data_IF_044683101995
#
_entry.id   IF_044683101995
#
_cell.length_a   1.000
_cell.length_b   1.000
_cell.length_c   1.000
_cell.angle_alpha   90.00
_cell.angle_beta   90.00
_cell.angle_gamma   90.00
#
_symmetry.space_group_name_H-M   'P 1'
#
loop_
_entity.id
_entity.type
_entity.pdbx_description
1 polymer ?
#
# COMPACT_ATOMS: atom_id res chain seq x y z
N UNK A 1 -59.81 89.46 -29.06
CA UNK A 1 -60.74 88.46 -28.66
C UNK A 1 -60.21 86.99 -28.85
N UNK A 2 -59.92 86.76 -27.83
CA UNK A 2 -60.17 84.77 -27.47
C UNK A 2 -61.03 84.71 -26.50
N UNK A 3 -62.29 84.45 -27.14
CA UNK A 3 -63.38 83.76 -26.36
C UNK A 3 -64.19 82.78 -27.92
N UNK A 4 -63.58 81.77 -27.46
CA UNK A 4 -64.15 80.35 -27.87
C UNK A 4 -65.07 79.81 -26.67
N UNK A 5 -66.63 79.45 -26.87
CA UNK A 5 -67.32 78.92 -26.04
C UNK A 5 -66.99 77.51 -25.81
N UNK A 6 -66.53 76.42 -26.76
CA UNK A 6 -66.61 75.34 -26.71
C UNK A 6 -65.23 74.94 -26.30
N UNK A 7 -64.29 75.58 -25.51
CA UNK A 7 -63.01 75.19 -25.14
C UNK A 7 -62.42 76.26 -24.36
N UNK A 8 -62.69 75.88 -22.51
CA UNK A 8 -62.19 76.69 -21.78
C UNK A 8 -60.73 76.59 -21.50
N UNK A 9 -59.51 77.18 -21.95
CA UNK A 9 -58.22 77.22 -22.04
C UNK A 9 -58.06 77.59 -20.70
N UNK A 10 -58.75 78.32 -20.21
CA UNK A 10 -58.13 78.25 -18.28
C UNK A 10 -58.31 77.29 -17.50
N UNK A 11 -59.84 76.71 -17.67
CA UNK A 11 -60.42 75.21 -17.07
C UNK A 11 -59.18 74.39 -17.38
N UNK A 12 -58.97 74.05 -18.69
CA UNK A 12 -58.00 73.23 -18.96
C UNK A 12 -55.97 73.13 -18.31
N UNK A 13 -56.30 74.57 -18.04
CA UNK A 13 -55.06 74.48 -17.31
C UNK A 13 -55.19 74.45 -16.02
N UNK A 14 -56.05 75.07 -15.37
CA UNK A 14 -55.96 74.42 -14.12
C UNK A 14 -55.85 73.00 -13.82
N UNK A 15 -57.22 72.20 -14.55
CA UNK A 15 -56.79 71.41 -14.30
C UNK A 15 -55.88 70.54 -14.36
N UNK A 16 -54.66 70.59 -15.39
CA UNK A 16 -53.27 70.57 -15.65
C UNK A 16 -52.47 70.39 -14.91
N UNK A 17 -52.82 71.70 -13.87
CA UNK A 17 -51.86 72.35 -12.63
C UNK A 17 -52.30 71.01 -11.62
N UNK A 18 -53.62 71.32 -10.92
CA UNK A 18 -54.21 69.58 -10.12
C UNK A 18 -53.70 68.47 -10.82
N UNK A 19 -53.78 68.51 -11.87
CA UNK A 19 -53.16 66.87 -12.13
C UNK A 19 -51.42 66.80 -12.00
N UNK A 20 -50.85 67.88 -12.05
CA UNK A 20 -49.27 68.34 -11.37
C UNK A 20 -49.08 67.88 -10.36
N UNK A 21 -50.49 68.52 -9.22
CA UNK A 21 -49.97 68.56 -7.79
C UNK A 21 -50.44 67.14 -7.34
N UNK A 22 -51.83 66.76 -7.54
CA UNK A 22 -52.12 65.17 -7.70
C UNK A 22 -50.83 64.42 -8.03
N UNK A 23 -50.13 64.78 -8.61
CA UNK A 23 -48.84 63.23 -9.21
C UNK A 23 -47.90 63.52 -8.28
N UNK A 24 -47.93 65.06 -8.01
CA UNK A 24 -46.51 65.07 -6.76
C UNK A 24 -46.71 64.60 -4.99
N UNK A 25 -47.99 64.65 -5.04
CA UNK A 25 -48.98 64.32 -3.81
C UNK A 25 -48.76 62.28 -3.42
N UNK A 26 -48.99 61.86 -4.63
CA UNK A 26 -49.21 60.72 -4.80
C UNK A 26 -47.88 60.42 -4.68
N UNK A 27 -46.54 60.75 -5.17
CA UNK A 27 -45.01 60.52 -4.97
C UNK A 27 -44.78 61.04 -4.05
N UNK A 28 -45.23 61.85 -3.12
CA UNK A 28 -44.42 62.10 -1.75
C UNK A 28 -45.02 60.80 -0.84
N UNK A 29 -46.40 60.48 -0.83
CA UNK A 29 -46.97 59.49 -0.26
C UNK A 29 -46.57 58.63 -0.25
N UNK A 30 -46.08 57.81 -1.57
CA UNK A 30 -45.22 56.70 -1.97
C UNK A 30 -43.90 56.59 -1.20
N UNK A 31 -43.22 57.48 -1.03
CA UNK A 31 -41.87 57.61 -0.22
C UNK A 31 -41.87 57.73 0.97
N UNK A 32 -42.57 58.40 1.33
CA UNK A 32 -43.62 58.51 3.04
C UNK A 32 -43.83 56.60 3.23
N UNK A 33 -44.54 55.73 2.68
CA UNK A 33 -45.05 54.59 2.80
C UNK A 33 -43.87 53.73 2.55
N UNK A 34 -43.20 53.66 1.81
CA UNK A 34 -42.05 52.89 1.54
C UNK A 34 -40.75 53.10 2.96
N UNK A 35 -40.37 54.73 3.31
CA UNK A 35 -39.36 55.40 3.91
C UNK A 35 -38.38 55.51 2.99
N UNK A 36 -38.52 55.11 1.73
CA UNK A 36 -37.25 55.12 0.58
C UNK A 36 -37.34 56.53 -0.08
N UNK A 37 -36.13 57.51 -0.29
CA UNK A 37 -36.23 58.21 -0.92
C UNK A 37 -36.44 57.73 -2.60
N UNK A 38 -35.74 56.30 -3.39
CA UNK A 38 -35.79 56.30 -4.67
C UNK A 38 -36.52 55.01 -4.18
N UNK A 39 -37.72 54.99 -4.98
CA UNK A 39 -38.94 54.01 -4.84
C UNK A 39 -38.73 53.06 -6.33
N UNK A 40 -38.62 53.90 -7.38
CA UNK A 40 -38.90 53.45 -8.77
C UNK A 40 -37.74 54.18 -9.31
N UNK A 41 -37.36 53.76 -10.69
CA UNK A 41 -36.38 53.93 -11.34
C UNK A 41 -36.69 55.11 -12.49
N UNK A 42 -38.08 55.56 -12.22
CA UNK A 42 -38.60 56.72 -12.80
C UNK A 42 -38.19 58.07 -11.47
N UNK A 43 -38.12 57.95 -10.15
CA UNK A 43 -37.31 58.57 -9.34
C UNK A 43 -36.03 59.22 -9.58
N UNK A 44 -34.75 58.02 -9.61
CA UNK A 44 -33.74 58.46 -10.18
C UNK A 44 -33.08 56.76 -10.46
N UNK A 45 -32.90 56.88 -11.94
CA UNK A 45 -32.52 55.69 -12.08
C UNK A 45 -31.17 55.21 -11.84
N UNK A 46 -30.07 56.51 -12.02
CA UNK A 46 -28.53 55.89 -11.46
C UNK A 46 -28.35 55.77 -10.30
N UNK A 47 -28.80 56.40 -9.46
CA UNK A 47 -29.21 55.98 -7.86
C UNK A 47 -29.92 54.88 -7.44
N UNK A 48 -30.84 54.58 -7.82
CA UNK A 48 -31.54 52.70 -7.53
C UNK A 48 -30.96 52.23 -8.35
N UNK A 49 -29.98 51.97 -9.55
CA UNK A 49 -29.27 51.23 -9.92
C UNK A 49 -28.07 51.16 -8.61
N UNK A 50 -27.28 52.27 -8.29
CA UNK A 50 -26.24 52.11 -7.25
C UNK A 50 -26.90 51.49 -6.32
N UNK A 51 -28.03 51.62 -5.53
CA UNK A 51 -28.64 51.53 -4.31
C UNK A 51 -28.95 49.70 -4.39
N UNK A 52 -29.05 49.44 -5.82
CA UNK A 52 -29.35 47.37 -6.10
C UNK A 52 -28.20 46.99 -6.06
N UNK A 53 -27.24 47.76 -6.74
CA UNK A 53 -25.96 46.88 -6.26
C UNK A 53 -25.30 46.84 -5.12
N UNK A 54 -25.56 47.87 -4.26
CA UNK A 54 -24.85 47.90 -2.76
C UNK A 54 -25.66 46.74 -1.92
N UNK A 55 -27.19 46.54 -2.22
CA UNK A 55 -27.87 45.79 -1.65
C UNK A 55 -27.82 44.05 -2.21
N UNK A 56 -27.33 43.99 -3.04
CA UNK A 56 -26.57 42.89 -4.00
C UNK A 56 -25.25 42.57 -3.28
N UNK A 57 -24.57 43.89 -3.46
CA UNK A 57 -23.58 43.13 -2.17
C UNK A 57 -23.52 42.95 -0.66
N UNK A 58 -24.20 43.73 -0.06
CA UNK A 58 -24.36 43.25 1.23
C UNK A 58 -24.93 41.66 1.38
N UNK A 59 -26.09 41.67 0.47
CA UNK A 59 -26.89 39.76 0.50
C UNK A 59 -25.28 39.28 0.20
N UNK A 60 -24.25 39.45 -0.62
CA UNK A 60 -23.34 38.43 -0.96
C UNK A 60 -22.12 38.52 -0.01
N UNK A 61 -22.15 39.55 0.86
CA UNK A 61 -21.34 39.58 2.01
C UNK A 61 -21.33 38.95 3.34
N UNK A 62 -22.83 38.94 3.21
CA UNK A 62 -23.41 38.12 4.37
C UNK A 62 -23.45 36.61 4.19
N UNK A 63 -23.89 36.01 3.06
CA UNK A 63 -23.18 34.55 2.50
C UNK A 63 -21.86 34.45 2.68
N UNK A 64 -21.12 35.44 2.37
CA UNK A 64 -19.47 35.25 2.45
C UNK A 64 -18.87 35.06 4.25
N UNK A 65 -19.85 35.62 5.15
CA UNK A 65 -19.74 35.31 6.14
C UNK A 65 -20.01 34.31 7.03
N UNK A 66 -21.00 33.64 6.38
CA UNK A 66 -21.82 32.53 6.70
C UNK A 66 -20.92 31.20 5.99
N UNK A 67 -20.20 31.55 4.95
CA UNK A 67 -19.00 30.52 4.20
C UNK A 67 -17.88 30.42 4.98
N UNK A 68 -17.69 31.70 5.74
CA UNK A 68 -16.54 32.02 6.77
C UNK A 68 -16.21 31.00 7.88
N UNK A 69 -17.82 31.18 8.85
CA UNK A 69 -17.95 30.00 9.65
C UNK A 69 -17.96 28.74 9.51
N UNK A 70 -18.51 28.44 8.27
CA UNK A 70 -17.80 26.70 8.18
C UNK A 70 -16.25 26.58 7.91
N UNK A 71 -15.70 27.43 7.01
CA UNK A 71 -14.64 27.57 6.72
C UNK A 71 -13.75 27.22 9.11
N UNK A 72 -14.12 28.20 9.41
CA UNK A 72 -13.29 28.21 10.89
C UNK A 72 -14.09 26.71 11.81
N UNK A 73 -15.17 26.51 11.66
CA UNK A 73 -15.63 25.08 11.96
C UNK A 73 -14.93 23.98 11.42
N UNK A 74 -14.54 23.66 10.27
CA UNK A 74 -13.52 22.71 9.52
C UNK A 74 -12.86 22.78 9.96
N UNK A 75 -11.65 23.95 10.64
CA UNK A 75 -10.34 24.51 11.00
C UNK A 75 -10.03 24.05 12.50
N UNK A 76 -11.45 24.31 12.96
CA UNK A 76 -11.36 23.76 14.06
C UNK A 76 -11.71 22.26 14.64
N UNK A 77 -12.40 21.36 13.63
CA UNK A 77 -12.14 19.87 13.52
C UNK A 77 -11.20 19.06 13.33
N UNK A 78 -10.29 20.27 12.38
CA UNK A 78 -9.29 19.68 11.88
C UNK A 78 -8.06 19.95 13.22
N UNK A 79 -7.94 21.25 13.46
CA UNK A 79 -7.09 20.86 15.06
C UNK A 79 -7.34 20.29 16.14
N UNK A 80 -8.82 20.12 16.34
CA UNK A 80 -9.43 19.15 17.38
C UNK A 80 -8.28 17.37 17.26
N UNK A 81 -8.86 17.22 16.02
CA UNK A 81 -7.42 15.70 15.18
C UNK A 81 -6.28 16.19 15.51
N UNK A 82 -5.41 17.19 15.08
CA UNK A 82 -4.30 17.38 15.08
C UNK A 82 -3.52 17.22 16.17
N UNK A 83 -4.63 18.15 17.65
CA UNK A 83 -4.08 18.07 18.77
C UNK A 83 -4.27 16.41 19.50
N UNK A 84 -4.70 15.69 19.03
CA UNK A 84 -5.33 14.07 19.54
C UNK A 84 -3.72 13.32 18.94
N UNK A 85 -3.51 13.41 17.64
CA UNK A 85 -2.61 13.01 16.94
C UNK A 85 -0.83 13.51 17.80
N UNK A 86 -0.84 14.71 18.36
CA UNK A 86 0.25 15.21 18.97
C UNK A 86 0.08 14.54 20.17
N UNK A 87 -0.32 14.20 20.83
CA UNK A 87 -0.49 13.29 22.23
C UNK A 87 -0.45 11.64 21.89
N UNK A 88 -1.05 11.12 20.38
CA UNK A 88 -0.59 9.92 20.45
C UNK A 88 0.80 9.57 20.06
N UNK A 89 1.58 10.79 19.14
CA UNK A 89 3.12 10.99 18.82
C UNK A 89 4.15 11.08 19.83
N UNK A 90 3.74 11.70 21.07
CA UNK A 90 4.25 11.50 22.43
C UNK A 90 4.34 10.70 22.54
N UNK A 91 3.06 9.72 23.15
CA UNK A 91 2.84 8.74 23.78
C UNK A 91 3.79 7.66 23.27
N UNK A 92 3.88 7.41 21.54
CA UNK A 92 5.07 6.95 20.94
C UNK A 92 6.65 6.95 21.05
N UNK A 93 6.58 8.24 21.13
CA UNK A 93 7.53 8.38 21.56
C UNK A 93 8.55 8.46 23.09
N UNK A 94 7.52 8.28 24.46
CA UNK A 94 7.76 7.41 25.46
C UNK A 94 8.02 6.55 25.10
N UNK A 95 7.44 5.42 24.71
CA UNK A 95 7.76 3.90 24.30
C UNK A 95 8.69 3.78 23.89
N UNK A 96 8.99 4.48 23.12
CA UNK A 96 10.48 4.42 22.20
C UNK A 96 11.70 4.96 23.17
N UNK A 97 11.66 5.89 24.05
CA UNK A 97 12.45 6.05 24.92
C UNK A 97 12.34 5.03 25.68
N UNK A 98 11.45 4.57 26.46
CA UNK A 98 11.03 3.22 27.48
C UNK A 98 12.40 2.04 27.18
N UNK A 99 11.84 1.63 25.51
CA UNK A 99 12.29 0.32 24.82
C UNK A 99 14.02 0.59 24.97
N UNK A 100 14.36 1.69 24.57
CA UNK A 100 15.96 1.98 24.57
C UNK A 100 16.80 1.41 26.05
N UNK A 101 15.93 1.36 26.68
CA UNK A 101 16.37 1.31 28.20
C UNK A 101 17.47 -0.23 27.66
N UNK A 102 18.52 -0.25 28.56
CA UNK A 102 19.38 -1.78 28.44
C UNK A 102 18.80 -2.66 29.32
N UNK A 103 18.31 -2.43 30.48
CA UNK A 103 17.69 -3.69 31.33
C UNK A 103 16.29 -3.80 30.98
N UNK A 104 15.61 -3.65 29.89
CA UNK A 104 14.42 -4.58 29.21
C UNK A 104 14.56 -5.70 28.45
N UNK A 105 13.95 -7.11 28.99
CA UNK A 105 14.50 -8.03 27.97
C UNK A 105 13.95 -7.95 26.64
N UNK A 106 14.32 -8.93 25.83
CA UNK A 106 13.30 -8.93 24.22
C UNK A 106 11.97 -8.65 24.06
N UNK A 107 11.28 -9.49 25.36
CA UNK A 107 9.76 -9.63 25.39
C UNK A 107 9.08 -8.32 25.98
N UNK A 108 10.07 -7.61 26.79
CA UNK A 108 9.27 -5.96 27.34
C UNK A 108 9.18 -4.75 25.77
N UNK A 109 10.43 -5.29 25.22
CA UNK A 109 10.64 -4.46 23.68
C UNK A 109 9.63 -4.90 23.14
N UNK A 110 9.19 -6.01 22.51
CA UNK A 110 8.19 -6.70 21.86
C UNK A 110 6.56 -6.57 22.34
N UNK A 111 6.39 -6.12 23.62
CA UNK A 111 5.11 -5.66 24.37
C UNK A 111 5.43 -4.14 24.40
N UNK A 112 6.11 -3.21 24.16
CA UNK A 112 6.61 -1.83 24.11
C UNK A 112 5.88 -1.80 22.65
N UNK A 113 6.51 -2.13 21.49
CA UNK A 113 6.26 -2.54 19.98
C UNK A 113 4.85 -2.33 19.56
N UNK A 114 4.16 -3.65 20.28
CA UNK A 114 3.20 -4.29 19.70
C UNK A 114 2.23 -2.49 20.59
N UNK A 115 2.17 -1.70 21.53
CA UNK A 115 1.50 -0.41 22.20
C UNK A 115 1.78 0.26 20.95
N UNK A 116 2.87 0.46 20.80
CA UNK A 116 3.21 1.50 19.29
C UNK A 116 2.44 1.06 18.29
N UNK A 117 2.32 0.01 17.58
CA UNK A 117 1.39 -0.49 16.53
C UNK A 117 0.31 -0.35 17.06
N UNK A 118 -0.54 -0.30 17.89
CA UNK A 118 -1.99 -0.20 18.21
C UNK A 118 -1.92 1.46 18.03
N UNK A 119 -0.99 2.44 18.79
CA UNK A 119 -1.09 3.83 18.71
C UNK A 119 -0.79 4.41 17.39
N UNK A 120 -0.25 3.55 16.22
CA UNK A 120 -0.10 3.90 14.68
C UNK A 120 -1.03 3.98 14.45
N UNK A 121 -2.05 2.70 14.32
CA UNK A 121 -3.11 2.18 14.16
C UNK A 121 -3.80 3.10 14.68
N UNK A 122 -4.34 3.51 15.67
CA UNK A 122 -5.25 4.15 16.37
C UNK A 122 -5.40 6.04 15.80
N UNK A 123 -4.02 6.50 15.72
CA UNK A 123 -3.67 7.87 15.02
C UNK A 123 -4.01 7.55 13.08
N UNK A 124 -3.81 6.59 12.65
CA UNK A 124 -4.49 6.35 11.16
C UNK A 124 -5.82 6.47 11.14
N UNK A 125 -6.53 5.81 11.90
CA UNK A 125 -8.03 5.58 12.48
C UNK A 125 -8.45 7.17 12.51
N UNK A 126 -7.90 7.66 13.01
CA UNK A 126 -8.42 8.94 13.45
C UNK A 126 -8.59 10.00 12.18
N UNK A 127 -6.94 9.74 11.90
CA UNK A 127 -6.94 11.01 10.30
C UNK A 127 -8.15 11.06 9.74
N UNK A 128 -8.71 9.15 9.41
CA UNK A 128 -9.50 8.74 8.01
C UNK A 128 -10.81 9.35 9.00
N UNK A 129 -11.13 9.22 10.22
CA UNK A 129 -12.35 9.77 10.38
C UNK A 129 -12.75 11.14 10.86
N UNK A 130 -11.92 11.93 11.02
CA UNK A 130 -12.09 13.35 10.95
C UNK A 130 -13.05 13.45 9.88
N UNK A 131 -13.59 14.27 10.09
CA UNK A 131 -15.12 14.63 8.86
C UNK A 131 -15.57 15.88 9.58
N UNK A 132 -15.78 16.64 8.50
CA UNK A 132 -16.81 18.03 8.25
C UNK A 132 -17.92 18.23 7.14
N UNK A 133 -19.01 17.68 8.16
CA UNK A 133 -20.01 17.98 6.85
C UNK A 133 -20.62 16.71 5.84
N UNK A 134 -19.91 15.65 6.23
CA UNK A 134 -19.87 14.40 5.21
C UNK A 134 -18.75 14.06 4.40
N UNK A 135 -17.28 15.33 4.81
CA UNK A 135 -16.04 15.33 3.91
C UNK A 135 -15.37 14.98 5.36
N UNK A 136 -14.64 14.06 4.84
CA UNK A 136 -13.26 13.76 5.43
C UNK A 136 -11.92 14.72 4.99
N UNK A 137 -11.64 14.97 6.13
CA UNK A 137 -10.68 16.51 6.27
C UNK A 137 -9.08 15.72 5.81
N UNK A 138 -8.59 14.94 5.91
CA UNK A 138 -7.17 13.84 6.09
C UNK A 138 -7.26 12.85 5.25
N UNK A 139 -8.35 12.36 4.81
CA UNK A 139 -8.40 11.60 3.82
C UNK A 139 -7.96 12.05 2.46
N UNK A 140 -7.33 11.00 1.70
CA UNK A 140 -6.75 11.05 0.31
C UNK A 140 -7.14 10.27 -0.11
N UNK A 141 -7.65 11.43 -1.83
CA UNK A 141 -8.43 10.53 -2.81
C UNK A 141 -8.52 9.02 -2.91
N UNK A 142 -9.22 8.67 -2.89
CA UNK A 142 -9.17 6.64 -3.48
C UNK A 142 -8.47 6.36 -4.30
N UNK A 143 -8.28 7.39 -5.61
CA UNK A 143 -7.60 7.24 -6.67
C UNK A 143 -5.80 7.31 -6.56
N UNK A 144 -5.93 7.64 -4.94
CA UNK A 144 -4.24 7.57 -4.38
C UNK A 144 -4.07 6.67 -3.77
N UNK A 145 -3.23 5.84 -3.73
CA UNK A 145 -2.16 4.64 -2.84
C UNK A 145 -2.56 4.96 -1.39
N UNK A 146 -3.01 6.70 -0.70
CA UNK A 146 -3.29 6.80 0.19
C UNK A 146 -4.69 6.45 0.55
N UNK A 147 -5.66 6.52 -0.16
CA UNK A 147 -7.25 6.74 -0.15
C UNK A 147 -7.56 5.48 0.00
N UNK A 148 -6.97 4.47 -0.84
CA UNK A 148 -7.65 2.53 -0.39
C UNK A 148 -6.85 2.28 0.94
N UNK A 149 -8.06 1.86 1.93
CA UNK A 149 -7.30 1.38 3.07
C UNK A 149 -6.60 -0.02 2.94
N UNK A 150 -7.05 -0.85 2.02
CA UNK A 150 -6.49 -1.77 1.60
C UNK A 150 -5.30 -1.34 1.30
N UNK A 151 -4.86 -0.98 -0.12
CA UNK A 151 -3.65 -0.58 -0.78
C UNK A 151 -2.12 -0.08 0.71
N UNK A 152 -2.87 0.39 1.49
CA UNK A 152 -2.77 1.34 2.47
C UNK A 152 -1.93 0.32 3.10
N UNK A 153 -2.44 -0.50 3.59
CA UNK A 153 -2.00 -1.99 4.70
C UNK A 153 -0.79 -2.68 4.47
N UNK A 154 -0.95 -2.79 2.87
CA UNK A 154 0.57 -3.01 1.95
C UNK A 154 0.82 -2.65 2.27
N UNK A 155 1.38 -1.52 2.05
CA UNK A 155 2.62 -0.61 2.02
C UNK A 155 3.09 -0.28 3.43
N UNK A 156 2.25 -0.59 4.00
CA UNK A 156 2.43 -0.36 5.79
C UNK A 156 2.67 -1.56 6.36
N UNK A 157 2.67 -2.78 5.84
CA UNK A 157 3.26 -3.97 6.12
C UNK A 157 4.48 -4.07 5.39
N UNK A 158 4.94 -3.67 4.20
CA UNK A 158 5.91 -3.83 3.33
C UNK A 158 7.21 -3.09 3.98
N UNK A 159 7.07 -1.64 4.48
CA UNK A 159 7.74 -0.75 5.16
C UNK A 159 7.56 -1.17 6.57
N UNK A 160 6.91 -1.42 7.28
CA UNK A 160 6.96 -1.58 8.93
C UNK A 160 7.90 -3.43 9.10
N UNK A 161 7.29 -4.57 8.17
CA UNK A 161 8.08 -5.85 8.49
C UNK A 161 8.13 -6.80 7.16
N UNK A 162 7.58 -6.71 6.29
CA UNK A 162 7.42 -8.11 5.63
C UNK A 162 8.95 -7.87 4.56
N UNK A 163 9.30 -7.03 4.20
CA UNK A 163 10.44 -6.71 3.12
C UNK A 163 11.46 -7.18 3.82
N UNK A 164 11.74 -6.49 4.92
CA UNK A 164 13.03 -6.59 6.01
C UNK A 164 13.28 -7.91 6.38
N UNK A 165 12.23 -8.61 7.15
CA UNK A 165 12.30 -9.79 7.62
C UNK A 165 12.54 -10.80 6.84
N UNK A 166 11.54 -10.86 5.53
CA UNK A 166 12.10 -11.78 4.15
C UNK A 166 13.53 -11.66 4.32
N UNK A 167 14.20 -10.34 3.71
CA UNK A 167 15.92 -10.48 3.16
C UNK A 167 16.56 -10.66 4.42
N UNK A 168 16.12 -10.27 5.71
CA UNK A 168 17.30 -10.78 6.71
C UNK A 168 16.67 -12.50 7.08
N UNK A 169 16.18 -12.97 6.49
CA UNK A 169 15.98 -14.64 6.77
C UNK A 169 16.80 -15.28 5.64
N UNK A 170 16.44 -14.38 4.43
CA UNK A 170 17.23 -14.45 3.28
C UNK A 170 18.69 -15.17 3.53
N UNK A 171 19.18 -13.93 4.19
CA UNK A 171 20.46 -13.52 4.61
C UNK A 171 20.95 -14.54 5.61
N UNK A 172 20.12 -14.90 6.50
CA UNK A 172 20.31 -16.05 7.94
C UNK A 172 20.63 -17.15 7.25
N UNK A 173 19.49 -17.54 6.81
CA UNK A 173 19.32 -19.17 6.24
C UNK A 173 20.41 -19.37 4.95
N UNK A 174 20.00 -18.89 3.65
CA UNK A 174 20.28 -19.09 2.16
C UNK A 174 21.96 -18.57 2.48
N UNK A 175 21.98 -17.26 3.38
CA UNK A 175 23.54 -17.10 3.17
C UNK A 175 23.83 -15.97 1.99
N UNK A 176 22.67 -15.53 1.68
CA UNK A 176 22.89 -14.54 -0.15
C UNK A 176 22.12 -13.51 0.19
N UNK A 177 23.11 -12.24 -0.15
CA UNK A 177 22.28 -11.22 -0.31
C UNK A 177 22.33 -10.38 -1.64
N UNK A 178 21.25 -9.49 -2.08
CA UNK A 178 21.21 -8.29 -2.84
C UNK A 178 22.86 -7.70 -3.42
N UNK A 179 23.07 -7.28 -4.48
CA UNK A 179 24.26 -6.23 -4.41
C UNK A 179 23.76 -5.12 -4.69
N UNK A 180 22.94 -4.36 -4.19
CA UNK A 180 22.76 -2.64 -3.84
C UNK A 180 21.87 -2.43 -5.09
N UNK A 181 21.52 -3.09 -5.94
CA UNK A 181 20.70 -2.88 -7.44
C UNK A 181 19.47 -2.17 -7.01
N UNK A 182 18.74 -1.66 -7.94
CA UNK A 182 17.34 -1.15 -8.25
C UNK A 182 16.49 -2.57 -7.99
N UNK A 183 15.32 -2.60 -6.89
CA UNK A 183 13.85 -3.04 -6.98
C UNK A 183 13.05 -2.13 -6.78
N UNK A 184 12.40 -2.07 -8.16
CA UNK A 184 11.00 -1.29 -8.46
C UNK A 184 9.83 -1.75 -7.86
N UNK A 185 9.30 -1.35 -6.47
CA UNK A 185 8.23 -1.82 -5.88
C UNK A 185 7.07 -1.65 -6.72
N UNK A 186 5.92 -1.99 -7.39
CA UNK A 186 4.80 -1.67 -8.42
C UNK A 186 3.24 -2.28 -7.95
N UNK A 187 2.70 -1.83 -8.04
CA UNK A 187 1.07 -2.20 -7.78
C UNK A 187 0.55 -1.93 -9.26
N UNK A 188 0.80 -1.39 -10.29
CA UNK A 188 -0.06 -1.83 -11.61
C UNK A 188 1.14 -2.89 -12.41
N UNK A 189 0.45 -3.79 -12.85
CA UNK A 189 1.50 -4.48 -13.74
C UNK A 189 2.30 -3.84 -14.81
N UNK A 190 3.35 -4.37 -14.92
CA UNK A 190 3.96 -3.58 -15.78
C UNK A 190 3.76 -3.98 -17.40
N UNK A 191 3.89 -2.95 -18.39
CA UNK A 191 3.63 -3.04 -19.81
C UNK A 191 4.24 -4.50 -20.04
N UNK A 192 3.78 -5.21 -20.94
CA UNK A 192 4.42 -6.58 -21.44
C UNK A 192 4.50 -7.69 -20.26
N UNK A 193 4.15 -7.64 -19.22
CA UNK A 193 4.60 -8.43 -18.22
C UNK A 193 3.77 -9.91 -18.38
N UNK A 194 2.62 -9.76 -18.73
CA UNK A 194 1.55 -10.67 -18.80
C UNK A 194 1.01 -10.87 -17.47
N UNK A 195 1.52 -10.08 -16.21
CA UNK A 195 0.55 -9.95 -15.31
C UNK A 195 -0.49 -9.22 -15.47
N UNK A 196 -1.99 -9.32 -14.46
CA UNK A 196 -2.91 -8.80 -14.35
C UNK A 196 -3.29 -8.55 -12.71
N UNK A 197 -4.40 -7.34 -12.57
CA UNK A 197 -4.76 -7.06 -11.50
C UNK A 197 -6.10 -7.58 -11.15
N UNK A 198 -6.20 -8.73 -11.91
CA UNK A 198 -7.54 -9.44 -12.02
C UNK A 198 -7.72 -10.58 -10.04
N UNK A 199 -8.43 -10.24 -9.47
CA UNK A 199 -8.17 -11.01 -8.75
C UNK A 199 -8.79 -12.34 -8.40
N UNK A 200 -7.82 -13.34 -7.60
CA UNK A 200 -8.10 -14.66 -8.17
C UNK A 200 -6.83 -14.99 -9.11
N UNK A 201 -5.73 -14.13 -9.39
CA UNK A 201 -5.01 -14.33 -10.29
C UNK A 201 -3.63 -14.47 -9.33
N UNK A 202 -2.49 -14.23 -10.03
CA UNK A 202 -1.15 -14.16 -9.43
C UNK A 202 -0.83 -12.81 -8.87
N UNK A 203 -0.69 -13.19 -7.41
CA UNK A 203 -1.15 -12.08 -6.23
C UNK A 203 -0.07 -11.44 -5.93
N UNK A 204 1.71 -12.05 -6.45
CA UNK A 204 2.76 -10.66 -6.63
C UNK A 204 3.51 -11.53 -7.41
N UNK A 205 4.32 -10.79 -7.86
CA UNK A 205 5.52 -11.73 -8.72
C UNK A 205 6.96 -10.65 -8.88
N UNK A 206 8.22 -11.43 -8.68
CA UNK A 206 8.69 -10.47 -9.04
C UNK A 206 9.62 -11.07 -10.49
N UNK A 207 9.93 -9.66 -11.52
CA UNK A 207 9.85 -10.19 -12.56
C UNK A 207 11.40 -8.61 -13.62
N UNK A 208 11.30 -8.99 -14.59
CA UNK A 208 11.95 -7.96 -14.87
C UNK A 208 11.88 -7.11 -16.40
N UNK A 209 11.94 -5.71 -16.23
CA UNK A 209 11.98 -4.97 -17.98
C UNK A 209 13.21 -4.64 -18.25
N UNK A 210 13.44 -5.28 -19.45
CA UNK A 210 13.81 -5.36 -20.58
C UNK A 210 15.67 -5.68 -20.37
N UNK A 211 16.33 -6.36 -20.95
CA UNK A 211 17.69 -6.86 -20.85
C UNK A 211 17.65 -7.84 -19.67
N UNK A 212 17.41 -9.03 -19.79
CA UNK A 212 16.84 -10.58 -18.44
C UNK A 212 17.78 -10.62 -18.02
N UNK A 213 19.29 -10.20 -18.07
CA UNK A 213 20.20 -10.56 -17.27
C UNK A 213 21.55 -10.15 -17.47
N UNK A 214 22.84 -9.60 -16.75
CA UNK A 214 24.27 -9.34 -17.13
C UNK A 214 24.63 -10.26 -17.62
N UNK A 215 25.96 -9.88 -18.06
CA UNK A 215 27.07 -10.96 -18.23
C UNK A 215 27.46 -12.20 -17.58
N UNK A 216 26.85 -12.02 -15.74
CA UNK A 216 27.04 -13.45 -14.95
C UNK A 216 26.03 -13.52 -14.74
N UNK A 217 24.85 -13.79 -15.67
CA UNK A 217 23.49 -13.98 -15.47
C UNK A 217 22.92 -13.50 -14.45
N UNK A 218 22.59 -12.79 -13.80
CA UNK A 218 21.69 -11.50 -12.68
C UNK A 218 21.05 -11.27 -13.63
N UNK A 219 19.68 -10.72 -12.79
CA UNK A 219 18.96 -10.49 -13.49
C UNK A 219 18.73 -8.82 -12.98
N UNK A 220 18.58 -8.19 -14.67
CA UNK A 220 18.64 -6.58 -14.52
C UNK A 220 17.25 -5.95 -14.47
N UNK A 221 17.15 -4.64 -13.83
CA UNK A 221 15.69 -3.93 -14.50
C UNK A 221 14.38 -4.20 -13.61
N UNK A 222 14.81 -5.25 -12.09
CA UNK A 222 14.21 -5.38 -11.47
C UNK A 222 13.07 -5.41 -11.00
N UNK A 223 11.42 -5.57 -11.15
CA UNK A 223 10.37 -5.10 -9.89
C UNK A 223 9.92 -6.15 -9.30
N UNK A 224 8.85 -5.82 -8.37
CA UNK A 224 8.18 -6.69 -7.57
C UNK A 224 6.93 -5.63 -7.34
N UNK A 225 5.93 -6.57 -8.26
CA UNK A 225 4.83 -6.10 -8.41
C UNK A 225 4.16 -6.63 -7.44
N UNK A 226 2.89 -6.06 -7.04
CA UNK A 226 1.86 -6.87 -6.07
C UNK A 226 0.69 -6.05 -6.32
N UNK A 227 -0.43 -7.23 -6.56
CA UNK A 227 -1.36 -7.05 -6.93
C UNK A 227 -2.77 -6.57 -5.90
N UNK A 228 -2.92 -5.54 -5.46
CA UNK A 228 -3.51 -4.85 -4.56
C UNK A 228 -5.02 -5.54 -4.23
N UNK A 229 -5.12 -6.29 -5.40
CA UNK A 229 -7.00 -6.82 -5.37
C UNK A 229 -6.57 -8.05 -4.83
N UNK A 230 -5.77 -8.95 -4.75
CA UNK A 230 -5.77 -10.27 -3.98
C UNK A 230 -5.42 -10.06 -2.37
N UNK A 231 -5.02 -9.06 -2.11
CA UNK A 231 -4.28 -8.68 -0.97
C UNK A 231 -5.56 -8.02 0.35
N UNK A 232 -6.52 -8.54 -0.02
CA UNK A 232 -7.74 -7.71 0.31
C UNK A 232 -8.45 -8.49 1.14
N UNK A 233 -8.87 -8.22 2.39
CA UNK A 233 -8.33 -6.97 3.24
C UNK A 233 -6.96 -7.09 3.98
N UNK A 234 -6.02 -6.57 3.66
CA UNK A 234 -4.58 -6.57 4.41
C UNK A 234 -4.58 -6.49 5.81
N UNK A 235 -4.75 -7.85 6.67
CA UNK A 235 -4.75 -7.77 8.13
C UNK A 235 -3.16 -7.84 8.66
N UNK A 236 -2.81 -6.66 9.18
CA UNK A 236 -1.65 -6.92 9.71
C UNK A 236 -2.13 -7.13 11.28
N UNK A 237 -1.12 -8.05 11.83
CA UNK A 237 0.42 -7.86 11.73
C UNK A 237 0.99 -9.37 11.09
N UNK A 238 -0.04 -9.98 10.41
CA UNK A 238 0.57 -11.92 10.21
C UNK A 238 0.26 -11.89 8.89
N UNK A 239 0.63 -10.64 7.97
CA UNK A 239 0.08 -10.46 6.60
C UNK A 239 -0.97 -10.75 6.36
N UNK A 240 -1.98 -11.23 7.40
CA UNK A 240 -3.69 -11.80 7.18
C UNK A 240 -3.57 -12.95 6.14
N UNK A 241 -4.94 -13.67 6.66
CA UNK A 241 -5.24 -14.45 5.93
C UNK A 241 -5.92 -14.61 4.53
N UNK A 242 -5.43 -14.65 3.38
CA UNK A 242 -6.05 -14.34 2.02
C UNK A 242 -6.99 -15.64 1.62
N UNK A 243 -8.27 -16.35 1.77
CA UNK A 243 -8.51 -17.35 0.89
C UNK A 243 -8.32 -17.83 -0.46
N UNK A 244 -6.81 -18.35 -0.79
CA UNK A 244 -7.01 -18.99 -2.17
C UNK A 244 -7.06 -20.60 -2.54
N UNK A 245 -8.16 -20.73 -3.43
CA UNK A 245 -8.55 -22.09 -3.34
C UNK A 245 -8.46 -22.82 -2.22
N UNK A 246 -7.94 -23.51 -1.96
CA UNK A 246 -8.20 -24.69 -0.76
C UNK A 246 -7.39 -24.69 -0.03
N UNK A 247 -6.59 -23.21 0.42
CA UNK A 247 -5.95 -23.21 1.70
C UNK A 247 -6.03 -21.36 1.98
N UNK A 248 -5.31 -21.13 3.00
CA UNK A 248 -5.33 -19.65 3.34
C UNK A 248 -4.00 -19.21 3.28
N UNK A 249 -3.23 -17.88 2.71
CA UNK A 249 -2.37 -17.75 2.13
C UNK A 249 -2.18 -16.68 2.72
N UNK A 250 -0.84 -15.95 3.45
CA UNK A 250 -0.60 -14.98 3.98
C UNK A 250 0.22 -13.53 3.14
N UNK A 251 -0.06 -12.73 3.14
CA UNK A 251 0.41 -11.52 2.23
C UNK A 251 2.14 -11.53 2.96
N UNK A 252 2.64 -11.76 3.86
CA UNK A 252 4.16 -11.60 4.37
C UNK A 252 4.75 -12.81 3.73
N UNK A 253 4.35 -14.01 3.90
CA UNK A 253 5.03 -15.11 3.46
C UNK A 253 5.14 -14.79 1.52
N UNK A 254 3.63 -14.49 0.67
CA UNK A 254 4.02 -14.44 -0.59
C UNK A 254 5.13 -13.23 -0.56
N UNK A 255 5.07 -12.04 -0.03
CA UNK A 255 6.49 -11.44 -0.11
C UNK A 255 8.06 -12.36 0.07
N UNK A 256 8.01 -12.68 1.05
CA UNK A 256 9.05 -14.11 1.33
C UNK A 256 9.42 -14.96 0.49
N UNK A 257 8.54 -14.91 -0.39
CA UNK A 257 8.53 -15.94 -1.46
C UNK A 257 9.25 -14.94 -2.40
N UNK A 258 8.25 -14.43 -3.11
CA UNK A 258 8.85 -13.53 -3.99
C UNK A 258 10.51 -12.82 -3.86
N UNK A 259 10.45 -12.28 -2.76
CA UNK A 259 12.08 -11.68 -1.97
C UNK A 259 12.95 -12.93 -2.10
N UNK A 260 12.82 -14.18 -2.10
CA UNK A 260 13.64 -15.10 -2.78
C UNK A 260 13.83 -15.14 -4.25
N UNK A 261 13.14 -14.92 -4.70
CA UNK A 261 13.54 -14.66 -6.51
C UNK A 261 14.24 -13.51 -6.73
N UNK A 262 13.62 -12.20 -6.13
CA UNK A 262 14.70 -11.07 -5.74
C UNK A 262 15.93 -10.99 -5.36
N UNK A 263 16.18 -11.72 -4.37
CA UNK A 263 17.81 -11.99 -3.99
C UNK A 263 18.79 -13.12 -4.56
N UNK A 264 17.89 -14.37 -5.14
CA UNK A 264 18.61 -15.26 -5.93
C UNK A 264 18.87 -14.45 -7.49
N UNK A 265 18.04 -13.26 -8.09
CA UNK A 265 18.54 -12.55 -9.00
C UNK A 265 19.37 -11.86 -8.96
N UNK A 266 19.74 -11.08 -7.65
CA UNK A 266 20.62 -10.27 -7.95
C UNK A 266 21.65 -11.01 -7.19
N UNK A 267 22.18 -11.99 -6.32
CA UNK A 267 22.84 -12.93 -5.94
C UNK A 267 23.91 -13.81 -6.42
N UNK A 268 22.95 -14.42 -8.03
CA UNK A 268 23.91 -15.72 -8.08
C UNK A 268 23.19 -15.40 -9.74
N UNK A 269 24.15 -16.32 -10.74
CA UNK A 269 23.52 -16.53 -11.83
C UNK A 269 22.19 -17.34 -12.05
N UNK A 270 21.30 -16.65 -12.17
CA UNK A 270 19.88 -16.99 -11.98
C UNK A 270 18.99 -17.47 -13.31
N UNK A 271 19.25 -16.88 -14.49
CA UNK A 271 18.87 -17.60 -15.80
C UNK A 271 18.54 -18.61 -15.86
N UNK A 272 20.14 -19.68 -15.89
CA UNK A 272 19.46 -21.01 -16.38
C UNK A 272 19.60 -22.11 -15.00
N UNK A 273 18.92 -21.44 -13.65
CA UNK A 273 18.68 -22.14 -12.76
C UNK A 273 16.71 -23.04 -13.00
N UNK A 274 16.62 -23.96 -12.25
CA UNK A 274 15.48 -24.84 -13.00
C UNK A 274 14.54 -24.02 -12.10
N UNK A 275 12.97 -24.35 -12.73
CA UNK A 275 12.62 -23.52 -12.31
C UNK A 275 11.77 -24.26 -10.66
N UNK A 276 12.12 -25.67 -10.47
CA UNK A 276 11.77 -26.31 -9.55
C UNK A 276 12.63 -26.34 -8.18
N UNK A 277 14.15 -25.62 -8.53
CA UNK A 277 15.46 -24.96 -7.47
C UNK A 277 14.68 -23.41 -7.13
N UNK A 278 14.17 -23.17 -8.09
CA UNK A 278 13.79 -21.45 -7.57
C UNK A 278 12.61 -21.51 -6.97
N UNK A 279 11.32 -21.83 -7.65
CA UNK A 279 10.27 -22.07 -6.75
C UNK A 279 10.33 -22.82 -5.35
N UNK A 280 10.76 -24.21 -5.47
CA UNK A 280 11.28 -24.92 -4.24
C UNK A 280 11.85 -24.15 -2.95
N UNK A 281 12.90 -22.98 -3.65
CA UNK A 281 13.32 -22.47 -2.58
C UNK A 281 13.11 -21.78 -1.95
N UNK A 282 11.96 -21.00 -2.83
CA UNK A 282 10.79 -20.22 -2.45
C UNK A 282 10.14 -20.18 -1.31
N UNK A 283 9.59 -21.32 -1.88
CA UNK A 283 8.38 -22.21 -0.81
C UNK A 283 9.02 -22.77 0.16
N UNK A 284 10.23 -23.20 0.48
CA UNK A 284 10.88 -23.42 1.51
C UNK A 284 11.91 -22.51 2.81
N UNK A 285 11.64 -21.19 1.94
CA UNK A 285 12.30 -20.09 3.04
C UNK A 285 11.00 -20.02 3.97
N UNK A 286 9.07 -19.92 3.87
CA UNK A 286 8.14 -19.93 4.52
C UNK A 286 7.29 -21.19 4.92
N UNK A 287 7.95 -21.83 4.27
CA UNK A 287 7.27 -23.88 4.62
C UNK A 287 6.14 -23.59 3.69
N UNK A 288 6.02 -24.65 3.04
CA UNK A 288 4.39 -24.94 2.21
C UNK A 288 3.80 -26.37 2.87
N UNK A 289 3.78 -26.61 3.94
CA UNK A 289 3.20 -27.94 4.67
C UNK A 289 1.66 -27.82 4.05
N UNK A 290 0.96 -26.53 4.19
CA UNK A 290 -0.62 -26.38 3.69
C UNK A 290 -0.66 -26.69 2.35
N UNK A 291 0.04 -26.20 1.45
CA UNK A 291 -0.03 -26.58 0.01
C UNK A 291 0.41 -27.93 -0.28
N UNK A 292 1.24 -28.59 0.57
CA UNK A 292 2.07 -30.15 -0.07
C UNK A 292 0.86 -30.59 0.49
N UNK A 293 0.17 -30.58 1.90
CA UNK A 293 -0.93 -31.44 2.55
C UNK A 293 -2.34 -31.30 1.10
N UNK A 294 -2.64 -30.24 0.23
CA UNK A 294 -3.70 -30.06 -0.77
C UNK A 294 -3.14 -30.69 -2.15
N UNK A 295 -1.76 -30.72 -2.07
CA UNK A 295 -1.19 -31.79 -3.38
C UNK A 295 -0.96 -32.79 -3.33
N UNK A 296 -1.26 -34.03 -1.96
CA UNK A 296 -0.83 -35.03 -1.68
C UNK A 296 -1.34 -35.72 -0.96
N UNK A 297 -2.92 -35.39 -1.56
CA UNK A 297 -4.29 -35.90 -0.61
C UNK A 297 -3.67 -36.40 0.88
N UNK A 298 -3.29 -34.76 1.12
CA UNK A 298 -3.31 -35.18 3.33
C UNK A 298 -1.74 -36.12 3.35
N UNK A 299 -1.15 -36.04 2.71
CA UNK A 299 0.66 -36.90 2.83
C UNK A 299 0.34 -38.23 2.10
N UNK A 300 -0.41 -38.74 1.38
CA UNK A 300 -1.14 -40.32 0.91
C UNK A 300 -0.25 -40.49 -0.42
N UNK A 301 0.01 -39.36 -1.36
CA UNK A 301 0.46 -39.65 -2.60
C UNK A 301 1.59 -38.98 -3.03
N UNK A 302 2.66 -39.20 -3.34
CA UNK A 302 4.04 -38.86 -3.46
C UNK A 302 4.11 -38.14 -4.92
N UNK A 303 3.59 -38.32 -5.99
CA UNK A 303 3.05 -38.36 -7.37
C UNK A 303 3.62 -36.85 -7.75
N UNK A 304 3.50 -36.18 -7.07
CA UNK A 304 4.20 -34.48 -7.00
C UNK A 304 5.57 -34.24 -6.79
N UNK A 305 6.09 -35.02 -5.96
CA UNK A 305 7.09 -35.65 -5.48
C UNK A 305 8.18 -36.07 -7.17
N UNK A 306 7.69 -37.17 -7.60
CA UNK A 306 7.98 -37.77 -8.61
C UNK A 306 8.14 -36.87 -9.74
N UNK A 307 7.32 -35.80 -10.25
CA UNK A 307 6.93 -35.44 -11.19
C UNK A 307 8.05 -33.45 -10.71
N UNK A 308 8.82 -33.80 -10.00
CA UNK A 308 9.27 -32.16 -9.19
C UNK A 308 9.78 -31.38 -10.69
N UNK A 309 10.93 -32.04 -11.59
CA UNK A 309 11.56 -31.45 -12.57
C UNK A 309 10.02 -31.55 -14.15
N UNK A 310 9.76 -31.93 -13.86
CA UNK A 310 8.76 -31.79 -15.03
C UNK A 310 7.66 -30.74 -14.71
N UNK A 311 7.31 -30.09 -15.40
CA UNK A 311 6.37 -29.47 -15.41
C UNK A 311 5.00 -29.66 -15.37
N UNK A 312 4.17 -29.99 -14.26
CA UNK A 312 3.66 -30.92 -14.54
C UNK A 312 1.69 -30.74 -15.24
N UNK A 313 0.84 -31.52 -15.46
CA UNK A 313 -0.43 -31.41 -15.59
C UNK A 313 -1.05 -30.23 -15.49
N UNK A 314 -0.61 -29.83 -14.12
CA UNK A 314 -1.22 -28.45 -13.19
C UNK A 314 0.25 -27.86 -12.75
N UNK A 315 -0.38 -26.42 -12.72
CA UNK A 315 0.41 -25.34 -12.44
C UNK A 315 1.19 -25.46 -10.75
N UNK A 316 0.37 -26.56 -9.88
CA UNK A 316 1.06 -25.95 -8.26
C UNK A 316 2.15 -27.19 -8.44
N UNK A 317 2.18 -28.09 -9.28
CA UNK A 317 2.99 -29.66 -8.26
C UNK A 317 4.17 -29.05 -8.55
N UNK A 318 5.17 -28.02 -9.28
CA UNK A 318 6.09 -27.59 -9.00
C UNK A 318 6.93 -27.06 -8.36
N UNK A 319 5.83 -26.29 -7.20
CA UNK A 319 6.03 -25.89 -6.12
C UNK A 319 6.47 -27.19 -5.09
N UNK A 320 5.19 -27.74 -4.59
CA UNK A 320 5.08 -28.65 -4.32
C UNK A 320 6.75 -29.82 -4.42
N UNK A 321 6.44 -30.20 -5.26
CA UNK A 321 7.44 -30.91 -6.07
C UNK A 321 9.25 -29.91 -5.92
N UNK A 322 9.38 -28.99 -6.00
CA UNK A 322 10.60 -28.13 -6.08
C UNK A 322 10.64 -28.42 -3.98
N UNK A 323 9.76 -27.99 -3.61
CA UNK A 323 9.90 -27.56 -2.63
C UNK A 323 10.04 -28.59 -1.39
N UNK A 324 9.91 -30.13 -2.02
CA UNK A 324 10.59 -31.60 -1.21
C UNK A 324 11.94 -31.72 -1.79
N UNK A 325 12.74 -31.50 -3.21
CA UNK A 325 13.17 -31.68 -3.27
C UNK A 325 14.50 -30.73 -2.89
N UNK A 326 14.33 -29.52 -2.68
CA UNK A 326 15.24 -28.42 -1.74
C UNK A 326 14.94 -29.01 -0.18
N UNK A 327 14.06 -29.52 0.43
CA UNK A 327 13.92 -29.83 1.23
C UNK A 327 15.06 -31.56 2.06
N UNK A 328 14.78 -32.37 0.83
CA UNK A 328 15.54 -33.16 0.68
C UNK A 328 17.12 -32.90 0.55
N UNK A 329 17.32 -32.37 -0.61
CA UNK A 329 19.07 -31.74 -0.74
C UNK A 329 19.44 -30.95 0.77
N UNK A 330 18.55 -30.26 2.00
CA UNK A 330 18.78 -29.41 2.68
C UNK A 330 19.71 -30.69 3.96
N UNK A 331 18.49 -31.55 3.97
CA UNK A 331 18.81 -32.71 5.35
C UNK A 331 19.99 -33.43 4.62
N UNK A 332 19.89 -34.01 2.98
CA UNK A 332 21.53 -34.86 2.67
C UNK A 332 22.76 -33.75 3.07
N UNK A 333 22.59 -32.93 3.10
CA UNK A 333 23.82 -32.08 2.77
C UNK A 333 23.95 -31.47 4.28
N UNK A 334 23.05 -31.91 5.30
CA UNK A 334 23.35 -31.64 6.78
C UNK A 334 23.42 -33.27 7.36
N UNK A 335 23.74 -34.00 6.72
CA UNK A 335 23.54 -35.65 7.23
C UNK A 335 25.33 -35.92 6.68
N UNK A 336 25.45 -35.54 5.76
CA UNK A 336 26.67 -35.08 5.22
C UNK A 336 27.97 -34.08 6.14
N UNK A 337 27.37 -33.40 6.68
CA UNK A 337 28.31 -32.43 7.89
C UNK A 337 28.39 -31.08 7.21
N UNK A 338 27.62 -30.77 6.23
CA UNK A 338 27.63 -29.37 5.64
C UNK A 338 26.30 -28.46 6.83
N UNK A 339 25.72 -27.50 6.13
CA UNK A 339 24.46 -26.60 6.51
C UNK A 339 23.58 -26.10 5.57
N UNK A 340 23.14 -27.53 4.70
CA UNK A 340 22.24 -27.81 3.99
C UNK A 340 22.44 -26.64 2.66
N UNK A 341 21.13 -26.06 2.12
CA UNK A 341 20.74 -25.73 1.02
C UNK A 341 21.35 -24.25 1.18
N UNK A 342 22.04 -23.92 2.41
CA UNK A 342 22.71 -22.72 2.55
C UNK A 342 24.24 -22.92 2.11
N UNK A 343 25.28 -23.89 1.82
CA UNK A 343 26.16 -24.01 0.85
C UNK A 343 26.01 -23.84 -0.48
N UNK A 344 24.78 -24.54 -0.77
CA UNK A 344 24.63 -24.48 -1.98
C UNK A 344 24.32 -22.96 -2.79
N UNK A 345 23.44 -22.10 -2.06
CA UNK A 345 23.53 -20.96 -2.43
C UNK A 345 24.54 -19.96 -2.09
N UNK A 346 25.33 -20.38 -0.49
CA UNK A 346 26.82 -19.86 -0.80
C UNK A 346 27.13 -19.93 -1.88
N UNK A 347 27.34 -21.13 -2.49
CA UNK A 347 28.56 -21.39 -3.26
C UNK A 347 28.06 -20.64 -4.95
N UNK A 348 27.02 -20.89 -5.42
CA UNK A 348 26.38 -19.91 -6.36
C UNK A 348 26.37 -18.47 -6.81
N UNK A 349 26.25 -18.05 -5.03
CA UNK A 349 26.56 -16.45 -4.82
C UNK A 349 27.94 -15.75 -5.05
N UNK A 350 28.60 -16.78 -4.28
CA UNK A 350 30.45 -16.76 -4.64
C UNK A 350 31.23 -16.72 -5.75
N UNK A 351 30.27 -17.60 -6.87
CA UNK A 351 30.91 -18.26 -7.34
C UNK A 351 30.45 -17.63 -9.08
N UNK A 352 30.85 -16.65 -9.41
CA UNK A 352 30.08 -15.87 -10.66
C UNK A 352 30.01 -17.22 -11.91
N UNK A 353 28.73 -17.07 -12.38
CA UNK A 353 28.60 -17.93 -13.55
C UNK A 353 28.63 -19.65 -13.24
N UNK A 354 28.61 -19.94 -12.04
CA UNK A 354 28.24 -21.27 -11.60
C UNK A 354 26.84 -21.61 -11.86
N UNK A 355 26.70 -23.27 -11.94
CA UNK A 355 25.74 -23.69 -12.41
C UNK A 355 25.61 -24.22 -11.36
N UNK A 356 24.04 -24.99 -10.43
CA UNK A 356 23.40 -25.71 -9.47
C UNK A 356 24.08 -26.75 -9.87
N UNK A 357 24.81 -27.59 -10.77
CA UNK A 357 25.72 -28.89 -11.27
C UNK A 357 26.92 -28.81 -10.49
N UNK A 358 27.48 -27.38 -10.37
CA UNK A 358 29.28 -27.02 -9.71
C UNK A 358 28.63 -27.13 -8.52
N UNK A 359 27.62 -26.34 -8.16
CA UNK A 359 27.37 -25.96 -6.59
C UNK A 359 27.27 -27.20 -6.02
N UNK A 360 26.40 -28.45 -6.66
CA UNK A 360 25.87 -29.70 -5.89
C UNK A 360 27.53 -30.40 -5.70
N UNK A 361 28.40 -30.34 -7.17
CA UNK A 361 29.51 -31.11 -6.95
C UNK A 361 30.45 -30.36 -5.64
N UNK A 362 30.41 -29.43 -4.96
CA UNK A 362 31.89 -28.75 -4.50
C UNK A 362 31.32 -28.42 -3.05
N UNK A 363 29.77 -27.90 -2.74
CA UNK A 363 29.48 -27.41 -1.77
C UNK A 363 28.19 -28.75 -1.40
N UNK A 364 28.20 -28.97 -1.50
CA UNK A 364 27.06 -30.96 -0.82
C UNK A 364 27.93 -31.18 0.33
N UNK A 365 29.20 -31.50 0.82
CA UNK A 365 29.76 -32.00 1.55
C UNK A 365 29.88 -33.56 0.72
N UNK A 366 29.93 -34.23 0.35
CA UNK A 366 29.91 -35.10 -0.65
C UNK A 366 28.57 -35.67 -0.95
N UNK A 367 27.01 -34.94 -0.83
CA UNK A 367 25.77 -36.05 -0.08
C UNK A 367 25.50 -36.18 -1.86
N UNK A 368 25.69 -35.36 -2.64
CA UNK A 368 25.67 -35.53 -4.18
C UNK A 368 27.12 -35.33 -4.89
N UNK A 369 27.25 -36.57 -6.08
CA UNK A 369 28.42 -35.78 -6.96
C UNK A 369 28.06 -34.66 -8.17
N UNK A 370 26.75 -34.78 -8.24
CA UNK A 370 26.41 -34.04 -9.47
C UNK A 370 24.71 -33.95 -9.19
N UNK A 371 24.17 -33.21 -10.21
CA UNK A 371 22.64 -33.41 -10.45
C UNK A 371 22.39 -34.20 -10.78
N UNK A 372 22.65 -35.16 -11.81
CA UNK A 372 21.67 -36.76 -11.92
C UNK A 372 22.20 -37.62 -10.46
N UNK A 373 23.20 -37.55 -9.63
CA UNK A 373 23.02 -38.17 -8.37
C UNK A 373 22.29 -37.67 -7.05
N UNK A 374 22.17 -36.64 -7.37
CA UNK A 374 20.99 -35.92 -7.09
C UNK A 374 19.73 -36.50 -7.23
N UNK A 375 19.25 -36.21 -8.21
CA UNK A 375 17.73 -36.78 -9.18
C UNK A 375 17.43 -38.01 -8.90
N UNK A 376 18.86 -38.78 -8.60
CA UNK A 376 18.55 -40.46 -8.61
C UNK A 376 18.09 -40.86 -7.15
N UNK A 377 18.98 -39.84 -6.46
CA UNK A 377 18.51 -40.38 -5.09
C UNK A 377 17.21 -39.57 -4.55
N UNK A 378 16.63 -38.50 -4.82
CA UNK A 378 15.69 -38.06 -4.48
C UNK A 378 14.41 -38.83 -5.38
N UNK A 379 14.45 -39.12 -6.40
CA UNK A 379 13.40 -39.81 -7.13
C UNK A 379 13.21 -41.14 -6.07
N UNK A 380 14.37 -42.05 -5.82
CA UNK A 380 14.71 -43.54 -5.35
C UNK A 380 13.65 -42.99 -3.75
N UNK A 381 14.28 -42.13 -2.89
CA UNK A 381 13.36 -41.85 -2.21
C UNK A 381 11.64 -41.15 -1.90
N UNK A 382 11.60 -40.49 -2.84
CA UNK A 382 10.32 -40.33 -3.30
C UNK A 382 9.03 -40.91 -4.04
N UNK A 383 9.88 -42.27 -4.66
CA UNK A 383 8.92 -43.74 -4.81
C UNK A 383 8.59 -44.44 -3.71
N UNK A 384 9.08 -43.95 -2.26
CA UNK A 384 8.68 -44.74 -1.03
C UNK A 384 7.97 -44.12 -0.29
N UNK A 385 6.69 -44.35 0.55
CA UNK A 385 5.32 -44.06 0.71
C UNK A 385 6.17 -43.41 2.28
N UNK A 386 7.40 -43.68 2.75
CA UNK A 386 7.93 -42.59 4.03
C UNK A 386 8.81 -41.52 3.73
N UNK A 387 8.56 -40.81 2.29
CA UNK A 387 9.50 -40.07 2.10
C UNK A 387 8.74 -38.62 3.18
N UNK A 388 7.24 -38.68 3.32
CA UNK A 388 7.21 -37.09 4.48
C UNK A 388 7.56 -38.01 5.46
N UNK A 389 7.70 -38.82 5.99
CA UNK A 389 8.10 -39.21 7.23
C UNK A 389 9.86 -38.64 7.57
N UNK A 390 10.34 -39.23 6.74
CA UNK A 390 12.02 -38.98 5.95
C UNK A 390 12.48 -37.52 6.65
N UNK A 391 12.05 -36.70 5.82
CA UNK A 391 11.70 -35.80 5.76
C UNK A 391 11.40 -35.03 6.54
N UNK A 392 10.71 -35.45 7.70
CA UNK A 392 10.13 -34.12 8.88
C UNK A 392 8.58 -33.87 8.81
N UNK A 393 8.27 -34.09 7.63
CA UNK A 393 6.77 -33.31 7.14
C UNK A 393 6.12 -33.91 8.37
N UNK A 394 5.32 -33.20 8.94
CA UNK A 394 3.85 -33.32 10.17
C UNK A 394 2.54 -32.41 9.67
N UNK A 395 1.74 -32.82 8.90
CA UNK A 395 0.80 -32.12 8.76
C UNK A 395 -0.14 -32.02 10.11
N UNK A 396 0.32 -32.50 10.99
CA UNK A 396 -0.61 -32.27 12.31
C UNK A 396 -0.36 -31.74 13.89
N UNK A 397 0.67 -30.59 13.46
CA UNK A 397 1.10 -29.74 13.91
C UNK A 397 1.23 -28.45 13.23
N UNK A 398 1.61 -27.04 14.49
CA UNK A 398 1.34 -25.65 13.48
C UNK A 398 2.52 -25.10 12.60
N UNK A 399 3.50 -26.20 12.60
CA UNK A 399 4.60 -25.24 12.10
C UNK A 399 4.63 -25.82 10.58
N UNK A 400 5.17 -24.94 9.68
CA UNK A 400 4.69 -24.86 8.20
C UNK A 400 5.76 -25.71 7.37
N UNK A 401 6.61 -26.47 8.28
CA UNK A 401 8.00 -26.87 7.31
C UNK A 401 9.36 -26.06 6.79
N UNK A 402 9.06 -24.76 7.94
CA UNK A 402 9.81 -23.73 6.85
C UNK A 402 11.02 -23.95 6.98
N UNK A 403 12.38 -23.92 6.58
CA UNK A 403 13.81 -23.51 6.77
C UNK A 403 14.00 -22.81 8.36
N UNK A 404 14.33 -23.53 9.29
CA UNK A 404 14.80 -22.75 10.49
C UNK A 404 13.74 -23.37 11.82
N UNK A 405 12.53 -23.65 11.00
CA UNK A 405 11.79 -24.74 11.56
C UNK A 405 11.75 -25.63 12.39
N UNK A 406 10.85 -26.32 13.03
CA UNK A 406 10.67 -27.44 13.94
C UNK A 406 10.66 -28.54 12.76
N UNK A 407 10.10 -28.74 12.58
CA UNK A 407 10.25 -29.95 11.52
C UNK A 407 11.34 -30.08 10.29
N UNK A 408 12.10 -29.11 10.32
CA UNK A 408 12.96 -28.88 8.97
C UNK A 408 14.56 -29.22 10.31
N UNK A 409 14.67 -28.39 10.72
CA UNK A 409 15.64 -27.48 11.56
C UNK A 409 15.92 -28.01 13.30
N UNK A 410 14.90 -28.87 13.61
CA UNK A 410 14.21 -29.40 15.41
C UNK A 410 14.77 -28.01 16.26
N UNK A 411 14.38 -26.80 15.27
CA UNK A 411 14.29 -25.42 16.21
C UNK A 411 12.54 -25.36 16.82
N UNK A 412 12.68 -23.82 17.93
CA UNK A 412 10.98 -23.74 17.53
C UNK A 412 10.14 -23.62 16.51
N UNK A 413 8.66 -24.26 16.86
CA UNK A 413 7.56 -24.34 15.51
C UNK A 413 7.72 -22.89 14.93
N UNK A 414 7.65 -22.88 13.75
CA UNK A 414 6.87 -21.92 12.82
C UNK A 414 5.82 -21.68 12.52
N UNK A 415 4.56 -21.09 12.93
CA UNK A 415 3.34 -21.24 12.35
C UNK A 415 3.42 -20.71 11.34
N UNK A 416 1.80 -20.89 10.93
CA UNK A 416 1.42 -19.49 9.54
C UNK A 416 1.26 -18.16 9.66
N UNK A 417 1.63 -17.85 11.34
CA UNK A 417 1.32 -16.73 11.28
C UNK A 417 2.68 -16.19 12.30
N UNK A 418 3.32 -17.07 12.58
CA UNK A 418 4.54 -16.56 13.05
C UNK A 418 5.81 -17.04 12.78
N UNK A 419 5.80 -17.05 11.52
CA UNK A 419 6.81 -17.40 10.43
C UNK A 419 7.98 -16.42 10.15
N UNK A 420 6.77 -15.54 9.85
CA UNK A 420 7.24 -14.02 10.41
C UNK A 420 6.81 -13.45 11.24
N UNK A 421 7.24 -12.35 11.74
CA UNK A 421 6.81 -11.53 13.55
C UNK A 421 6.19 -10.18 12.76
N UNK A 422 6.65 -9.93 11.52
CA UNK A 422 6.11 -8.31 10.94
C UNK A 422 6.42 -7.28 11.72
N UNK A 423 7.67 -7.27 12.27
CA UNK A 423 8.14 -6.29 13.73
C UNK A 423 10.09 -5.88 12.77
N UNK A 424 9.54 -5.38 11.20
CA UNK A 424 10.99 -4.54 10.86
C UNK A 424 11.65 -3.90 11.56
N UNK A 425 13.05 -3.05 11.56
CA UNK A 425 13.66 -2.43 12.56
C UNK A 425 13.41 -0.75 12.60
N UNK A 426 12.63 -0.44 11.72
CA UNK A 426 12.43 0.50 10.98
C UNK A 426 10.64 0.93 10.18
N UNK A 427 10.69 1.93 10.12
CA UNK A 427 9.28 2.63 9.43
C UNK A 427 10.09 3.37 7.86
N UNK A 428 10.37 3.18 7.03
CA UNK A 428 10.85 3.35 5.97
C UNK A 428 10.96 3.40 4.95
N UNK A 429 10.79 4.22 3.56
CA UNK A 429 10.77 3.55 2.30
C UNK A 429 12.10 2.84 2.22
N UNK A 430 12.92 2.78 2.64
CA UNK A 430 14.28 2.07 2.33
C UNK A 430 14.59 1.30 3.72
N UNK A 431 14.37 0.10 3.96
CA UNK A 431 14.10 -1.15 5.00
C UNK A 431 15.12 -2.66 4.19
N UNK A 432 15.10 -2.39 3.13
CA UNK A 432 15.94 -3.31 2.37
C UNK A 432 17.54 -2.88 2.17
N UNK A 433 18.69 -3.75 2.47
CA UNK A 433 20.20 -3.52 2.83
C UNK A 433 21.12 -4.34 1.61
N UNK A 434 20.18 -5.24 0.73
CA UNK A 434 20.54 -5.31 -0.32
C UNK A 434 20.06 -5.24 -1.44
N UNK A 435 18.74 -3.81 -1.62
CA UNK A 435 18.39 -3.66 -2.58
C UNK A 435 18.30 -1.97 -2.70
N UNK A 436 18.49 -0.97 -3.16
CA UNK A 436 17.89 0.22 -3.09
C UNK A 436 16.44 -0.23 -3.83
N UNK A 437 15.21 0.48 -2.59
CA UNK A 437 14.00 0.47 -3.16
C UNK A 437 13.63 1.86 -3.77
N UNK A 438 12.99 1.04 -5.12
CA UNK A 438 12.79 2.25 -5.88
C UNK A 438 10.84 2.22 -6.19
N UNK A 439 10.16 3.28 -5.21
CA UNK A 439 9.07 3.17 -5.39
C UNK A 439 8.55 3.84 -6.49
N UNK A 440 8.37 2.96 -7.37
CA UNK A 440 8.04 3.82 -8.77
C UNK A 440 6.76 4.79 -8.42
N UNK A 441 6.99 5.37 -9.71
CA UNK A 441 6.12 6.84 -9.84
C UNK A 441 5.32 6.45 -11.16
N UNK A 442 4.38 6.14 -11.20
CA UNK A 442 3.51 5.06 -12.68
C UNK A 442 2.08 5.90 -12.95
N UNK A 443 1.94 6.50 -14.31
CA UNK A 443 0.56 7.31 -14.81
C UNK A 443 -0.66 7.77 -14.05
N UNK A 444 -0.72 7.59 -12.51
CA UNK A 444 -2.10 7.88 -12.03
C UNK A 444 -1.53 8.18 -10.57
N UNK A 445 -0.60 8.69 -10.34
CA UNK A 445 -0.02 9.91 -9.05
C UNK A 445 -0.39 9.13 -7.98
N UNK A 446 0.64 7.85 -7.82
CA UNK A 446 0.95 6.83 -6.99
C UNK A 446 2.54 7.80 -6.44
N UNK A 447 2.09 8.85 -5.51
CA UNK A 447 3.44 9.07 -4.54
C UNK A 447 3.50 8.63 -3.62
N UNK A 448 4.41 7.78 -3.10
CA UNK A 448 4.81 7.61 -1.46
C UNK A 448 5.36 8.76 -0.66
N UNK A 449 5.46 9.55 -1.35
CA UNK A 449 6.61 11.02 -1.13
C UNK A 449 5.46 12.07 -0.20
N UNK A 450 3.74 11.98 -0.42
CA UNK A 450 3.60 13.14 0.72
C UNK A 450 3.35 14.18 -0.29
N UNK A 451 2.92 14.49 -1.55
CA UNK A 451 2.72 15.23 -2.55
C UNK A 451 2.13 14.70 -4.22
N UNK A 452 0.90 14.80 -3.74
CA UNK A 452 0.19 16.18 -4.10
C UNK A 452 -1.12 15.60 -3.75
N UNK A 453 -1.54 14.82 -2.61
CA UNK A 453 -2.97 14.78 -2.10
C UNK A 453 -3.44 15.93 -1.18
N UNK A 454 -2.92 17.20 -1.85
CA UNK A 454 -3.55 18.27 -1.38
C UNK A 454 -5.08 18.74 -1.48
N UNK A 455 -5.66 18.56 -0.50
CA UNK A 455 -7.11 18.31 -0.50
C UNK A 455 -7.96 20.04 -0.32
N UNK A 456 -8.22 20.62 -1.51
CA UNK A 456 -7.79 22.33 -1.79
C UNK A 456 -9.42 22.31 -1.32
N UNK A 457 -9.88 22.57 -0.02
CA UNK A 457 -11.36 22.93 0.17
C UNK A 457 -11.32 24.71 0.19
N UNK A 458 -11.83 24.99 -0.79
CA UNK A 458 -12.35 26.39 -1.31
C UNK A 458 -13.64 27.10 -1.00
N UNK A 459 -13.43 27.65 0.09
CA UNK A 459 -14.81 28.58 0.82
C UNK A 459 -14.92 30.01 -0.01
N UNK A 460 -16.01 29.96 -0.60
CA UNK A 460 -16.08 31.36 -1.75
C UNK A 460 -16.42 32.26 -0.67
N UNK A 461 -15.74 32.96 -0.21
CA UNK A 461 -15.80 34.69 0.45
C UNK A 461 -15.53 35.66 -0.23
N UNK A 462 -16.11 36.18 -1.43
CA UNK A 462 -16.43 37.39 -2.17
C UNK A 462 -17.84 37.27 -2.18
N UNK A 463 -18.21 38.82 -2.24
CA UNK A 463 -19.66 39.32 -3.47
C UNK A 463 -20.34 38.45 -4.74
N UNK A 464 -19.31 38.42 -5.18
CA UNK A 464 -20.00 37.48 -6.68
C UNK A 464 -18.93 36.22 -6.78
N UNK A 465 -19.72 35.25 -7.55
CA UNK A 465 -19.51 33.78 -7.67
C UNK A 465 -17.63 33.63 -8.08
N UNK A 466 -16.73 32.97 -7.50
CA UNK A 466 -15.46 32.90 -8.11
C UNK A 466 -14.37 34.02 -7.96
N UNK A 467 -15.06 34.75 -6.99
CA UNK A 467 -13.84 35.93 -6.56
C UNK A 467 -13.49 35.29 -5.62
N UNK A 468 -12.15 35.24 -5.51
CA UNK A 468 -10.92 34.70 -4.67
C UNK A 468 -10.61 36.38 -3.92
N UNK A 469 -10.65 36.13 -2.84
CA UNK A 469 -10.10 37.48 -2.51
C UNK A 469 -9.01 37.54 -1.86
N UNK A 470 -7.83 37.96 -2.82
CA UNK A 470 -6.40 37.30 -2.87
C UNK A 470 -6.03 38.14 -1.31
N UNK A 471 -5.30 38.15 -0.82
CA UNK A 471 -4.70 38.68 0.77
C UNK A 471 -4.30 39.96 -0.04
N UNK A 472 -4.22 41.32 0.33
CA UNK A 472 -3.94 42.28 -0.02
C UNK A 472 -3.07 42.68 0.80
N UNK A 473 -1.50 42.79 -0.39
CA UNK A 473 -0.10 42.93 0.58
C UNK A 473 -0.40 44.12 1.49
N UNK A 474 -0.57 44.12 2.43
CA UNK A 474 -0.18 45.15 3.91
C UNK A 474 1.36 45.17 3.56
N UNK A 475 1.90 46.43 2.77
CA UNK A 475 2.77 46.76 2.77
C UNK A 475 2.74 47.44 4.05
N UNK A 476 3.73 47.03 4.71
CA UNK A 476 4.62 48.40 5.87
C UNK A 476 5.61 47.12 6.60
#
# INVERSE_FOLDING_TARGET
MIVQITTNVVSLNTQRHLSQTSNGLAQVLSRLSSGLRINTAKDDAAGLAISSRMDATIRGDRQAIRNMNDGVSLMQVAEGAMSNAADVVQRIRELGVQAANGSLSGSDRQALQAEANQLLQSLSTQAQNAEFNGQKIFAQSESSLGGDPARRGIIDGLKMGWLEEAETRITNLFGITGDGADLNIVFEPPAGSGLSSAAGGTAAAVGSLTGTADANGKTLNMFLWIDPEDFKPPNLPDGGGVAVGNGTVYSDRIIAHEMVHAVMGRSMNFAPLASWFKEGAAEFIHGADERLFADTAGGTDTSAALSYKTNPTSGSEIYTGGYLAVRYMHQQIKAAGGNGIKDIMTYLSTHTGSTLDDALTHASHGAFNNFNDFDAKFLAAAATPSLFTTLGVNFTNEDTGAIGGADVDGKPAMSSTNVFADQGTQFSKQVLKGFKQVWAAGTTGIDIQGGTGLKETSFQVGNGAGQKKLPSNLGA
#
